data_IF_110202446911
#
_entry.id   IF_110202446911
#
_cell.length_a   1.000
_cell.length_b   1.000
_cell.length_c   1.000
_cell.angle_alpha   90.00
_cell.angle_beta   90.00
_cell.angle_gamma   90.00
#
_symmetry.space_group_name_H-M   'P 1'
#
loop_
_entity.id
_entity.type
_entity.pdbx_description
1 polymer ?
#
# COMPACT_ATOMS: atom_id res chain seq x y z
N UNK A 1 -17.26 -6.71 -3.37
CA UNK A 1 -17.36 -4.72 -2.98
C UNK A 1 -15.72 -4.60 -3.13
N UNK A 2 -15.65 -3.33 -3.37
CA UNK A 2 -14.11 -3.20 -4.02
C UNK A 2 -13.66 -2.55 -2.37
N UNK A 3 -14.35 -2.57 -1.53
CA UNK A 3 -13.55 -2.12 -0.23
C UNK A 3 -13.46 -3.05 0.25
N UNK A 4 -13.96 -4.29 0.65
CA UNK A 4 -13.29 -5.67 1.00
C UNK A 4 -11.71 -6.08 0.10
N UNK A 5 -11.94 -6.10 -1.28
CA UNK A 5 -10.66 -6.29 -1.99
C UNK A 5 -9.88 -5.21 -1.39
N UNK A 6 -9.76 -4.08 -1.43
CA UNK A 6 -8.58 -3.26 -0.60
C UNK A 6 -7.93 -3.36 1.04
N UNK A 7 -8.98 -3.99 1.34
CA UNK A 7 -8.83 -4.22 2.77
C UNK A 7 -7.82 -5.33 2.97
N UNK A 8 -8.66 -6.60 2.24
CA UNK A 8 -7.50 -7.87 1.71
C UNK A 8 -6.08 -7.57 1.64
N UNK A 9 -6.34 -6.92 0.07
CA UNK A 9 -5.03 -6.49 -0.21
C UNK A 9 -4.26 -5.55 0.40
N UNK A 10 -4.75 -4.80 1.39
CA UNK A 10 -3.82 -4.26 2.75
C UNK A 10 -3.29 -5.27 4.12
N UNK A 11 -4.26 -6.27 3.77
CA UNK A 11 -3.57 -7.29 5.18
C UNK A 11 -3.03 -8.14 4.20
N UNK A 12 -2.97 -8.41 3.02
CA UNK A 12 -1.31 -9.51 2.31
C UNK A 12 -0.79 -8.96 2.56
N UNK A 13 -0.51 -7.32 2.70
CA UNK A 13 0.91 -6.77 2.57
C UNK A 13 1.78 -6.44 4.05
N UNK A 14 0.68 -7.25 5.38
CA UNK A 14 0.92 -7.39 6.51
C UNK A 14 0.63 -6.43 7.51
N UNK A 15 -0.31 -5.43 6.57
CA UNK A 15 -0.91 -4.09 7.55
C UNK A 15 -2.15 -4.86 7.91
N UNK A 16 -2.35 -4.16 9.31
CA UNK A 16 -3.88 -3.97 9.84
C UNK A 16 -5.02 -3.41 9.05
N UNK A 17 -6.07 -3.94 8.84
CA UNK A 17 -7.22 -3.19 7.99
C UNK A 17 -7.85 -1.91 8.66
N UNK A 18 -8.20 -1.48 8.27
CA UNK A 18 -9.51 -0.33 8.76
C UNK A 18 -9.34 1.01 7.76
N UNK A 19 -9.97 1.76 8.60
CA UNK A 19 -10.15 3.14 8.36
C UNK A 19 -9.72 4.44 8.52
N UNK A 20 -9.21 5.18 7.83
CA UNK A 20 -9.20 5.90 6.72
C UNK A 20 -8.52 4.71 5.77
N UNK A 21 -8.12 4.27 4.83
CA UNK A 21 -7.65 3.29 4.06
C UNK A 21 -6.74 4.09 2.82
N UNK A 22 -5.51 3.75 3.18
CA UNK A 22 -4.68 4.65 1.84
C UNK A 22 -3.87 3.44 1.44
N UNK A 23 -4.21 3.29 -0.09
CA UNK A 23 -3.08 2.52 -1.22
C UNK A 23 -2.84 3.12 -2.13
N UNK A 24 -1.24 2.75 -2.53
CA UNK A 24 -0.76 3.24 -3.21
C UNK A 24 -0.57 2.16 -4.71
N UNK A 25 -0.69 2.56 -5.67
CA UNK A 25 -1.32 1.43 -6.73
C UNK A 25 -0.02 1.63 -7.80
N UNK A 26 0.40 0.61 -8.87
CA UNK A 26 1.31 0.86 -10.51
C UNK A 26 0.00 1.56 -11.05
N UNK A 27 0.83 1.97 -12.59
CA UNK A 27 -0.76 2.02 -13.12
C UNK A 27 -1.17 1.31 -13.51
N UNK A 28 -1.05 -0.22 -13.55
CA UNK A 28 -1.91 -1.34 -14.28
C UNK A 28 -2.98 -1.91 -12.78
N UNK A 29 -2.84 -0.68 -11.63
CA UNK A 29 -3.81 -0.57 -10.84
C UNK A 29 -3.50 -2.36 -9.29
N UNK A 30 -1.90 -2.30 -9.43
CA UNK A 30 -1.64 -3.37 -8.65
C UNK A 30 -1.34 -2.59 -7.20
N UNK A 31 -1.57 -3.06 -6.12
CA UNK A 31 -1.66 -2.34 -4.83
C UNK A 31 -0.09 -2.84 -4.93
N UNK A 32 0.83 -1.62 -4.19
CA UNK A 32 2.28 -2.34 -3.72
C UNK A 32 2.84 -1.56 -2.28
N UNK A 33 2.34 -0.60 -2.16
CA UNK A 33 2.19 -0.05 -0.67
C UNK A 33 0.47 0.60 -0.03
N UNK A 34 0.64 0.39 1.42
CA UNK A 34 -0.47 0.94 1.87
C UNK A 34 -0.48 1.31 3.41
N UNK A 35 -1.38 1.28 3.84
CA UNK A 35 -1.65 1.72 5.44
C UNK A 35 -3.07 1.83 5.65
N UNK A 36 -3.20 2.38 7.22
CA UNK A 36 -4.67 3.27 7.62
C UNK A 36 -4.42 4.46 7.25
N UNK A 37 -4.34 5.24 8.69
CA UNK A 37 -3.84 6.65 8.91
C UNK A 37 -2.75 6.94 8.88
N UNK A 38 -1.91 7.90 7.95
CA UNK A 38 -1.00 8.89 7.94
C UNK A 38 -0.90 10.25 8.57
N UNK A 39 -0.47 10.10 9.73
CA UNK A 39 -0.53 11.55 10.31
C UNK A 39 -0.05 12.89 9.76
N UNK A 40 -0.05 14.19 9.53
CA UNK A 40 0.51 15.21 9.06
C UNK A 40 1.76 14.79 9.60
N UNK A 41 2.08 14.82 10.54
CA UNK A 41 3.84 15.00 11.24
C UNK A 41 3.85 13.87 11.98
N UNK A 42 4.99 13.03 11.76
CA UNK A 42 5.44 12.10 12.65
C UNK A 42 4.72 12.10 14.21
N UNK A 43 4.06 10.64 14.52
CA UNK A 43 3.78 10.76 15.64
C UNK A 43 3.33 8.92 16.52
N UNK A 44 3.88 9.20 17.42
CA UNK A 44 3.16 7.79 18.06
C UNK A 44 3.91 6.52 17.38
N UNK A 45 5.17 6.70 16.84
CA UNK A 45 5.93 5.86 16.17
C UNK A 45 5.66 5.88 14.65
N UNK A 46 4.11 6.66 13.72
CA UNK A 46 3.84 6.48 13.05
C UNK A 46 4.97 7.34 11.81
N UNK A 47 4.69 7.34 10.49
CA UNK A 47 5.86 8.15 9.76
C UNK A 47 4.25 9.47 9.45
N UNK A 48 4.65 10.38 8.88
CA UNK A 48 4.53 11.41 8.72
C UNK A 48 3.62 11.05 7.21
N UNK A 49 3.08 11.68 6.72
CA UNK A 49 2.03 11.67 5.42
C UNK A 49 3.63 11.66 4.40
N UNK A 50 4.10 13.15 4.48
CA UNK A 50 5.11 13.76 3.34
C UNK A 50 6.16 12.55 3.53
N UNK A 51 6.70 11.98 4.96
CA UNK A 51 7.67 10.17 4.73
C UNK A 51 7.46 9.68 4.01
N UNK A 52 6.09 9.27 3.92
CA UNK A 52 5.38 8.05 3.64
C UNK A 52 5.52 8.13 1.76
N UNK A 53 5.29 10.07 1.57
CA UNK A 53 5.06 9.97 0.24
C UNK A 53 6.74 10.05 -0.51
N UNK A 54 7.28 10.09 -0.12
CA UNK A 54 9.07 10.23 0.16
C UNK A 54 9.06 8.73 -0.28
N UNK A 55 8.91 7.78 0.63
CA UNK A 55 9.60 6.54 0.53
C UNK A 55 8.45 5.92 -0.63
N UNK A 56 7.52 5.84 -0.79
CA UNK A 56 6.59 5.38 -2.12
C UNK A 56 7.32 6.09 -3.18
N UNK A 57 7.36 7.73 -3.17
CA UNK A 57 7.88 7.84 -4.81
C UNK A 57 9.56 7.19 -4.65
N UNK A 58 10.14 6.93 -3.96
CA UNK A 58 11.56 6.32 -3.74
C UNK A 58 11.44 4.95 -4.42
N UNK A 59 10.72 3.87 -3.55
CA UNK A 59 10.46 2.81 -4.35
C UNK A 59 9.66 2.64 -5.69
N UNK A 60 8.59 3.45 -6.14
CA UNK A 60 8.45 3.53 -7.49
C UNK A 60 9.54 3.89 -8.21
N UNK A 61 10.06 4.73 -8.39
CA UNK A 61 10.83 5.47 -9.17
C UNK A 61 12.16 4.71 -8.90
N UNK A 62 12.70 4.29 -7.98
CA UNK A 62 14.20 3.65 -7.51
C UNK A 62 14.23 2.36 -7.97
N UNK A 63 13.02 1.47 -7.00
CA UNK A 63 12.87 0.39 -6.70
C UNK A 63 11.34 -0.43 -7.28
N UNK A 64 11.12 0.30 -8.42
CA UNK A 64 10.29 -0.34 -9.43
C UNK A 64 9.87 -1.56 -9.59
N UNK A 65 11.32 -2.48 -9.77
CA UNK A 65 10.56 -4.01 -9.84
C UNK A 65 10.07 -4.19 -8.50
N UNK A 66 10.78 -4.02 -7.33
CA UNK A 66 10.03 -4.13 -6.32
C UNK A 66 8.80 -3.76 -5.98
N UNK A 67 8.17 -2.41 -6.33
CA UNK A 67 6.82 -2.32 -6.90
C UNK A 67 5.90 -2.94 -7.52
N UNK A 68 6.20 -3.04 -8.86
CA UNK A 68 5.91 -4.05 -9.34
C UNK A 68 5.64 -5.72 -9.06
N UNK A 69 6.70 -6.12 -8.21
CA UNK A 69 6.69 -7.72 -8.08
C UNK A 69 5.88 -7.92 -6.85
N UNK A 70 5.71 -6.76 -6.15
CA UNK A 70 4.54 -6.50 -4.67
C UNK A 70 3.06 -6.37 -5.43
N UNK A 71 2.93 -5.58 -6.25
CA UNK A 71 1.71 -5.04 -7.31
C UNK A 71 1.11 -6.45 -7.48
N UNK A 72 2.21 -7.00 -8.27
CA UNK A 72 1.44 -8.69 -8.76
C UNK A 72 1.37 -9.71 -7.81
N UNK A 73 2.11 -9.84 -7.29
CA UNK A 73 2.11 -10.57 -6.25
C UNK A 73 0.34 -10.62 -5.42
N UNK A 74 -0.06 -9.52 -4.94
CA UNK A 74 -0.94 -8.97 -4.12
C UNK A 74 -2.14 -9.62 -5.27
N UNK A 75 -2.23 -9.10 -6.53
CA UNK A 75 -3.13 -8.98 -6.91
C UNK A 75 -3.62 -10.48 -7.72
N UNK A 76 -2.41 -11.22 -7.33
CA UNK A 76 -2.41 -12.84 -7.66
C UNK A 76 -3.11 -13.81 -6.81
N UNK A 77 -2.76 -13.11 -4.88
CA UNK A 77 -3.61 -13.46 -4.15
C UNK A 77 -4.70 -13.57 -4.70
N UNK A 78 -5.19 -12.36 -4.47
CA UNK A 78 -6.67 -11.75 -4.38
C UNK A 78 -7.07 -12.21 -5.46
N UNK A 79 -6.66 -13.13 -6.84
CA UNK A 79 -7.58 -13.52 -7.74
C UNK A 79 -7.70 -14.99 -7.23
N UNK A 80 -6.79 -15.69 -6.36
CA UNK A 80 -7.32 -16.71 -5.90
C UNK A 80 -7.69 -17.15 -4.48
N UNK A 81 -8.84 -16.44 -4.12
CA UNK A 81 -9.18 -16.43 -2.92
C UNK A 81 -10.60 -16.29 -3.23
#
# INVERSE_FOLDING_TARGET
>A
DVDQLYQAALGLMGETGGWPLTLFLTPELEPFFGGTYFPRHPRDGLPGLSQVLAAVRESFLQRRSDADFTGKWVRERLAAS
#
